data_IF_845220921415
#
_entry.id   IF_845220921415
#
_cell.length_a   1.000
_cell.length_b   1.000
_cell.length_c   1.000
_cell.angle_alpha   90.00
_cell.angle_beta   90.00
_cell.angle_gamma   90.00
#
_symmetry.space_group_name_H-M   'P 1'
#
loop_
_entity.id
_entity.type
_entity.pdbx_description
1 polymer ?
#
# COMPACT_ATOMS: atom_id res chain seq x y z
N UNK A 1 4.79 3.48 -14.24
CA UNK A 1 3.72 3.87 -13.04
C UNK A 1 2.46 4.71 -14.27
N UNK A 2 1.26 3.96 -14.05
CA UNK A 2 0.73 4.01 -15.34
C UNK A 2 -0.64 5.00 -14.99
N UNK A 3 -1.20 5.84 -15.35
CA UNK A 3 -2.25 6.48 -15.04
C UNK A 3 -3.44 5.64 -16.07
N UNK A 4 -4.36 4.88 -15.68
CA UNK A 4 -5.37 4.63 -16.38
C UNK A 4 -6.23 4.76 -16.56
N UNK A 5 -7.52 4.94 -17.39
CA UNK A 5 -8.69 5.49 -17.17
C UNK A 5 -8.60 6.66 -17.06
N UNK A 6 -7.93 7.77 -17.52
CA UNK A 6 -7.88 8.91 -17.49
C UNK A 6 -8.03 9.51 -15.63
N UNK A 7 -6.68 9.19 -15.11
CA UNK A 7 -6.54 8.91 -14.04
C UNK A 7 -7.19 8.07 -12.53
N UNK A 8 -7.99 7.56 -13.15
CA UNK A 8 -9.50 6.97 -11.88
C UNK A 8 -8.78 5.80 -11.67
N UNK A 9 -7.67 5.15 -12.29
CA UNK A 9 -6.66 4.04 -11.73
C UNK A 9 -5.06 4.44 -11.61
N UNK A 10 -4.41 3.84 -10.74
CA UNK A 10 -2.89 4.00 -10.76
C UNK A 10 -2.23 2.28 -10.88
N UNK A 11 -1.73 1.93 -11.63
CA UNK A 11 -0.74 0.82 -11.80
C UNK A 11 0.33 1.33 -11.85
N UNK A 12 1.04 0.28 -10.58
CA UNK A 12 2.61 0.52 -10.40
C UNK A 12 3.35 -1.31 -10.67
N UNK A 13 4.41 -0.84 -10.83
CA UNK A 13 5.16 -2.38 -11.43
C UNK A 13 6.32 -1.87 -9.90
N UNK A 14 6.28 -2.87 -9.06
CA UNK A 14 7.35 -3.10 -8.00
C UNK A 14 8.11 -4.56 -8.19
N UNK A 15 8.75 -4.16 -7.49
CA UNK A 15 10.04 -5.79 -7.41
C UNK A 15 10.36 -5.90 -6.18
N UNK A 16 10.36 -6.76 -5.55
CA UNK A 16 10.51 -6.89 -3.89
C UNK A 16 12.37 -7.44 -3.86
N UNK A 17 13.06 -7.01 -2.60
CA UNK A 17 13.93 -7.16 -1.98
C UNK A 17 14.76 -8.24 -2.29
N UNK A 18 13.57 -9.44 -2.88
CA UNK A 18 14.13 -10.99 -2.73
C UNK A 18 14.01 -11.05 -4.61
N UNK A 19 13.72 -10.08 -5.06
CA UNK A 19 13.88 -10.23 -6.88
C UNK A 19 12.40 -10.43 -7.03
N UNK A 20 11.33 -10.56 -6.59
CA UNK A 20 9.92 -10.98 -6.39
C UNK A 20 9.12 -9.52 -7.09
N UNK A 21 8.48 -10.09 -8.14
CA UNK A 21 8.00 -8.82 -8.51
C UNK A 21 6.37 -8.82 -8.93
N UNK A 22 6.11 -7.54 -8.82
CA UNK A 22 4.51 -7.80 -8.93
C UNK A 22 3.49 -6.33 -9.36
N UNK A 23 2.22 -6.17 -9.22
CA UNK A 23 1.88 -5.03 -9.54
C UNK A 23 1.16 -4.91 -8.58
N UNK A 24 1.37 -3.31 -8.86
CA UNK A 24 -0.04 -2.70 -7.33
C UNK A 24 -0.89 -1.78 -8.49
N UNK A 25 -2.32 -1.87 -8.06
CA UNK A 25 -3.22 -1.10 -8.70
C UNK A 25 -3.92 -0.74 -7.68
N UNK A 26 -4.52 0.84 -7.80
CA UNK A 26 -5.24 1.67 -6.88
C UNK A 26 -6.14 2.32 -7.51
N UNK A 27 -7.55 2.43 -6.91
CA UNK A 27 -8.43 3.23 -7.46
C UNK A 27 -9.00 4.25 -5.92
N UNK A 28 -9.47 4.81 -6.20
CA UNK A 28 -10.73 5.26 -4.93
C UNK A 28 -12.04 5.51 -5.39
N UNK A 29 -12.84 4.85 -4.17
CA UNK A 29 -14.40 4.66 -4.33
C UNK A 29 -14.64 6.15 -3.84
N UNK A 30 -15.47 7.26 -4.60
CA UNK A 30 -16.15 8.19 -3.73
C UNK A 30 -17.35 8.11 -3.03
N UNK A 31 -18.15 6.60 -3.55
CA UNK A 31 -19.23 6.24 -2.75
C UNK A 31 -19.03 5.68 -1.39
N UNK A 32 -17.52 4.92 -0.87
CA UNK A 32 -17.21 4.73 0.43
C UNK A 32 -16.30 5.80 0.82
N UNK A 33 -16.04 6.56 0.24
CA UNK A 33 -14.67 7.35 0.41
C UNK A 33 -13.82 6.74 0.99
N UNK A 34 -13.46 5.35 0.35
CA UNK A 34 -12.24 4.56 0.24
C UNK A 34 -11.06 4.69 -0.78
N UNK A 35 -10.06 4.08 -0.31
CA UNK A 35 -9.00 3.98 -1.53
C UNK A 35 -9.24 2.06 -1.39
N UNK A 36 -8.95 1.87 -2.47
CA UNK A 36 -8.51 0.27 -2.56
C UNK A 36 -7.50 0.12 -3.19
N UNK A 37 -6.18 -0.89 -2.57
CA UNK A 37 -4.96 -0.91 -3.33
C UNK A 37 -5.09 -2.66 -3.57
N UNK A 38 -4.99 -3.26 -4.80
CA UNK A 38 -4.48 -4.90 -4.72
C UNK A 38 -3.27 -4.82 -5.40
N UNK A 39 -2.90 -5.96 -4.44
CA UNK A 39 -1.23 -6.37 -5.47
C UNK A 39 -1.69 -7.79 -5.56
N UNK A 40 -0.85 -7.89 -6.72
CA UNK A 40 -0.76 -9.30 -7.43
C UNK A 40 0.85 -9.43 -7.67
N UNK A 41 1.16 -10.18 -6.93
CA UNK A 41 2.74 -10.79 -7.55
C UNK A 41 2.88 -11.64 -8.56
N UNK A 42 4.22 -11.93 -9.21
CA UNK A 42 4.25 -13.04 -9.98
C UNK A 42 4.38 -14.62 -9.99
N UNK A 43 3.70 -14.74 -8.47
CA UNK A 43 3.45 -16.27 -7.78
C UNK A 43 2.23 -15.90 -8.22
N UNK A 44 1.33 -15.44 -8.28
CA UNK A 44 -0.39 -15.25 -8.04
C UNK A 44 -0.67 -14.76 -7.05
N UNK A 45 0.40 -14.62 -5.87
CA UNK A 45 -0.78 -14.14 -4.51
C UNK A 45 -1.12 -12.51 -4.61
N UNK A 46 -2.34 -12.39 -3.72
CA UNK A 46 -3.34 -11.23 -4.14
C UNK A 46 -2.90 -10.67 -2.36
N UNK A 47 -3.03 -9.20 -2.60
CA UNK A 47 -3.24 -8.39 -1.35
C UNK A 47 -4.36 -7.35 -1.48
N UNK A 48 -5.69 -7.48 -0.79
CA UNK A 48 -6.46 -6.07 -0.52
C UNK A 48 -6.17 -5.15 0.13
N UNK A 49 -6.16 -4.23 0.21
CA UNK A 49 -5.88 -2.93 0.99
C UNK A 49 -7.07 -2.27 0.95
N UNK A 50 -7.82 -1.74 1.85
CA UNK A 50 -8.98 -1.08 2.24
C UNK A 50 -8.18 0.81 2.82
N UNK A 51 -8.35 1.68 2.30
CA UNK A 51 -7.33 3.04 2.53
C UNK A 51 -8.28 3.88 2.75
N UNK A 52 -8.37 4.44 4.19
CA UNK A 52 -8.79 6.14 4.86
C UNK A 52 -7.70 7.09 5.10
N UNK A 53 -8.35 8.07 4.70
CA UNK A 53 -7.51 9.33 5.55
C UNK A 53 -7.84 9.60 6.78
N UNK A 54 -6.52 9.35 7.77
CA UNK A 54 -6.51 9.75 9.54
C UNK A 54 -5.97 11.02 9.67
N UNK A 55 -6.82 12.34 9.64
CA UNK A 55 -6.22 13.21 9.55
C UNK A 55 -5.45 13.70 8.54
N UNK A 56 -3.95 13.57 8.18
CA UNK A 56 -2.76 14.38 6.82
C UNK A 56 -2.26 12.94 6.24
N UNK A 57 -2.53 11.82 7.17
CA UNK A 57 -2.20 11.03 6.64
C UNK A 57 -3.02 9.77 5.71
N UNK A 58 -2.76 9.14 4.64
CA UNK A 58 -3.63 8.38 3.66
C UNK A 58 -3.48 6.60 4.55
N UNK A 59 -3.67 6.07 5.14
CA UNK A 59 -3.85 4.80 6.31
C UNK A 59 -4.34 3.15 5.02
N UNK A 60 -3.85 2.95 4.71
CA UNK A 60 -4.38 1.49 4.54
C UNK A 60 -3.76 0.48 4.82
N UNK A 61 -4.76 -0.57 5.45
CA UNK A 61 -4.98 -1.69 6.19
C UNK A 61 -5.53 -3.48 5.23
N UNK A 62 -4.54 -4.11 5.54
CA UNK A 62 -5.07 -4.95 4.94
C UNK A 62 -4.99 -6.48 5.85
N UNK A 63 -5.77 -8.04 6.09
CA UNK A 63 -5.43 -9.00 6.28
C UNK A 63 -4.93 -9.92 5.51
N UNK A 64 -3.97 -11.01 5.43
CA UNK A 64 -3.77 -11.92 4.83
C UNK A 64 -3.34 -12.79 5.84
N UNK A 65 -4.44 -14.13 5.45
CA UNK A 65 -4.02 -15.59 5.81
C UNK A 65 -2.66 -16.36 5.32
N UNK A 66 -1.64 -16.77 6.26
CA UNK A 66 -0.80 -17.88 5.45
C UNK A 66 -0.90 -18.82 7.15
N UNK A 67 0.64 -19.96 6.31
CA UNK A 67 0.44 -21.17 7.35
C UNK A 67 0.66 -21.06 8.58
N UNK A 68 0.94 -19.75 9.06
CA UNK A 68 1.13 -19.54 10.62
C UNK A 68 0.06 -18.85 11.44
N UNK A 69 -0.74 -18.64 10.02
CA UNK A 69 -2.12 -17.21 10.95
C UNK A 69 -2.21 -16.32 10.22
N UNK A 70 -2.98 -15.62 10.95
CA UNK A 70 -3.57 -13.86 9.51
C UNK A 70 -2.28 -12.82 10.15
N UNK A 71 -1.69 -12.12 9.53
CA UNK A 71 -0.50 -11.07 9.02
C UNK A 71 -1.51 -9.93 8.59
N UNK A 72 -1.39 -8.70 9.51
CA UNK A 72 -2.18 -7.50 9.46
C UNK A 72 -0.83 -6.98 8.86
N UNK A 73 -1.73 -5.81 7.64
CA UNK A 73 -0.70 -4.95 7.77
C UNK A 73 -1.59 -3.27 7.78
N UNK A 74 0.09 -3.08 7.92
CA UNK A 74 -0.47 -1.44 7.61
C UNK A 74 0.68 -0.69 7.33
N UNK A 75 0.13 0.47 5.77
CA UNK A 75 0.67 1.32 4.74
C UNK A 75 0.23 2.34 5.17
N UNK A 76 1.20 3.20 5.63
CA UNK A 76 0.72 5.15 6.19
C UNK A 76 1.80 5.77 5.03
N UNK A 77 0.69 6.19 4.55
CA UNK A 77 1.55 7.65 3.24
C UNK A 77 1.61 8.97 4.13
N UNK A 78 2.63 10.23 4.83
CA UNK A 78 2.43 10.78 5.14
C UNK A 78 3.29 11.71 4.28
N UNK A 79 2.28 13.19 3.78
CA UNK A 79 2.70 14.06 3.02
C UNK A 79 4.04 14.96 4.33
N UNK A 80 4.96 15.48 3.36
CA UNK A 80 5.84 16.00 4.01
C UNK A 80 5.65 17.71 3.60
N UNK A 81 6.14 18.82 4.13
CA UNK A 81 6.39 20.49 3.58
C UNK A 81 6.83 20.28 2.32
N UNK A 82 7.90 19.63 2.03
CA UNK A 82 8.80 19.91 0.78
C UNK A 82 8.16 19.13 -0.47
N UNK A 83 6.92 18.59 -0.27
CA UNK A 83 6.00 18.13 -1.07
C UNK A 83 6.35 16.18 -1.51
N UNK A 84 7.77 16.44 -0.77
CA UNK A 84 7.84 14.66 -0.45
C UNK A 84 6.69 13.61 0.45
N UNK A 85 6.89 12.18 -0.25
CA UNK A 85 5.70 11.30 0.69
C UNK A 85 6.61 10.28 1.58
N UNK A 86 6.38 10.89 2.93
CA UNK A 86 6.54 8.99 3.54
C UNK A 86 6.07 7.80 3.37
N UNK A 87 6.40 6.89 2.85
CA UNK A 87 5.58 5.74 3.13
C UNK A 87 6.07 4.84 4.16
N UNK A 88 5.29 4.18 5.31
CA UNK A 88 5.97 2.87 6.28
C UNK A 88 4.79 1.81 6.15
N UNK A 89 5.82 1.12 5.51
CA UNK A 89 4.78 -0.37 5.90
C UNK A 89 5.48 -1.60 7.00
N UNK A 90 4.17 -1.55 7.74
CA UNK A 90 4.03 -2.40 8.92
C UNK A 90 3.17 -3.43 8.90
N UNK A 91 4.45 -4.54 9.42
CA UNK A 91 3.10 -5.84 9.54
C UNK A 91 3.38 -6.22 11.06
N UNK A 92 2.01 -6.82 11.55
CA UNK A 92 1.90 -7.39 12.85
C UNK A 92 0.75 -8.87 13.18
N UNK A 93 1.04 -9.62 13.78
CA UNK A 93 0.01 -10.79 14.48
C UNK A 93 -0.85 -10.42 15.49
N UNK A 94 -0.59 -9.83 16.37
CA UNK A 94 -0.93 -9.56 17.93
C UNK A 94 -1.41 -8.16 17.76
N UNK A 95 -2.33 -7.64 16.86
CA UNK A 95 -2.09 -5.60 16.93
C UNK A 95 -1.34 -5.19 17.27
N UNK A 96 -0.82 -5.19 18.62
CA UNK A 96 0.10 -4.89 19.59
C UNK A 96 2.21 -4.53 18.99
N UNK A 97 2.59 -5.41 18.93
CA UNK A 97 4.00 -5.44 17.95
C UNK A 97 3.88 -5.21 16.77
N UNK A 98 4.26 -4.37 15.85
CA UNK A 98 4.28 -3.86 14.95
C UNK A 98 5.79 -4.13 14.11
N UNK A 99 6.30 -4.95 13.27
CA UNK A 99 7.25 -4.84 13.17
C UNK A 99 7.53 -3.99 11.25
N UNK A 100 8.40 -2.86 11.02
CA UNK A 100 8.56 -2.33 9.87
C UNK A 100 9.14 -3.19 9.19
N UNK A 101 8.42 -3.04 8.23
CA UNK A 101 9.11 -4.01 6.95
C UNK A 101 9.62 -2.97 5.82
N UNK A 102 9.18 -1.87 5.39
CA UNK A 102 9.46 -0.88 4.71
C UNK A 102 9.22 0.30 5.17
N UNK A 103 10.20 1.45 5.00
CA UNK A 103 10.21 2.89 5.04
C UNK A 103 10.52 3.54 4.03
N UNK A 104 10.20 4.22 2.86
CA UNK A 104 10.91 4.93 2.16
C UNK A 104 10.45 6.16 1.88
N UNK A 105 11.12 7.05 1.08
CA UNK A 105 10.81 8.42 0.85
C UNK A 105 10.66 8.82 -0.80
N UNK A 106 9.26 9.17 -1.16
CA UNK A 106 9.12 8.99 -2.81
C UNK A 106 8.79 10.86 -3.09
N UNK A 107 9.08 11.15 -4.03
CA UNK A 107 9.45 12.54 -4.47
C UNK A 107 8.76 12.67 -6.18
N UNK A 108 8.12 13.42 -6.42
CA UNK A 108 7.32 13.69 -7.79
C UNK A 108 8.69 13.61 -8.47
N UNK A 109 8.57 12.64 -9.69
CA UNK A 109 9.61 13.25 -10.74
C UNK A 109 9.35 14.62 -11.11
N UNK A 110 10.51 15.76 -11.72
CA UNK A 110 10.43 16.87 -11.90
C UNK A 110 9.71 16.96 -13.47
#
# INVERSE_FOLDING_TARGET
MDLILGECELAENWTSATGNRGKSYNSYDPASNTWYQTRVDEQGSTIHFEGHWVRDKLVFRAEQADSVGTIIYRLTFTHQPDGSMIQNREATRDLENRTTLFKGIYRRKP
#
